data_IF_929678405085
#
_entry.id   IF_929678405085
#
_cell.length_a   1.000
_cell.length_b   1.000
_cell.length_c   1.000
_cell.angle_alpha   90.00
_cell.angle_beta   90.00
_cell.angle_gamma   90.00
#
_symmetry.space_group_name_H-M   'P 1'
#
loop_
_entity.id
_entity.type
_entity.pdbx_description
1 polymer ?
#
# COMPACT_ATOMS: atom_id res chain seq x y z
N UNK A 1 19.63 6.09 -5.94
CA UNK A 1 18.62 6.84 -6.46
C UNK A 1 17.83 7.52 -4.94
N UNK A 2 17.10 8.74 -5.33
CA UNK A 2 16.32 9.28 -4.11
C UNK A 2 14.95 9.06 -4.44
N UNK A 3 14.47 9.09 -3.56
CA UNK A 3 12.63 8.52 -3.56
C UNK A 3 11.72 9.90 -2.77
N UNK A 4 10.87 9.77 -3.79
CA UNK A 4 10.21 11.39 -2.97
C UNK A 4 9.27 10.50 -2.73
N UNK A 5 8.38 10.41 -1.43
CA UNK A 5 7.01 10.62 -1.17
C UNK A 5 6.19 11.76 -0.55
N UNK A 6 5.11 11.57 -0.96
CA UNK A 6 4.03 12.76 -0.51
C UNK A 6 2.47 12.50 -0.62
N UNK A 7 1.61 12.37 0.21
CA UNK A 7 0.61 12.44 -0.08
C UNK A 7 0.53 13.39 -1.28
N UNK A 8 -0.76 12.89 -2.13
CA UNK A 8 -1.09 13.38 -3.73
C UNK A 8 -2.53 13.00 -3.85
N UNK A 9 -3.37 13.86 -4.23
CA UNK A 9 -4.89 13.69 -4.86
C UNK A 9 -4.64 13.51 -6.27
N UNK A 10 -5.70 12.66 -6.82
CA UNK A 10 -5.79 12.21 -8.61
C UNK A 10 -7.03 13.78 -8.73
N UNK A 11 -6.76 14.62 -9.50
CA UNK A 11 -7.91 15.93 -9.94
C UNK A 11 -8.50 14.95 -10.33
N UNK A 12 -9.77 15.29 -10.69
CA UNK A 12 -10.81 15.30 -11.33
C UNK A 12 -10.69 14.91 -13.01
N UNK A 13 -9.31 15.30 -13.85
CA UNK A 13 -8.81 15.12 -14.47
C UNK A 13 -8.11 13.92 -14.81
N UNK A 14 -8.16 13.29 -13.86
CA UNK A 14 -7.03 12.44 -13.73
C UNK A 14 -5.59 12.62 -13.76
N UNK A 15 -5.32 13.68 -13.69
CA UNK A 15 -4.02 14.20 -13.10
C UNK A 15 -3.68 14.38 -11.57
N UNK A 16 -2.25 13.95 -11.02
CA UNK A 16 -1.53 13.90 -9.80
C UNK A 16 -0.95 15.25 -9.80
N UNK A 17 -1.30 16.15 -9.02
CA UNK A 17 -0.95 17.24 -8.25
C UNK A 17 0.61 17.14 -7.79
N UNK A 18 1.64 17.54 -8.53
CA UNK A 18 2.37 17.51 -7.37
C UNK A 18 3.18 19.03 -6.68
N UNK A 19 3.22 18.77 -5.24
CA UNK A 19 3.47 19.64 -4.62
C UNK A 19 4.82 20.78 -4.63
N UNK A 20 4.94 22.13 -4.69
CA UNK A 20 5.88 22.29 -5.16
C UNK A 20 7.34 22.85 -4.40
N UNK A 21 6.89 21.95 -3.54
CA UNK A 21 8.54 21.70 -2.46
C UNK A 21 9.09 20.46 -3.05
N UNK A 22 8.30 19.60 -4.10
CA UNK A 22 9.58 18.29 -5.37
C UNK A 22 9.57 19.17 -6.34
N UNK A 23 8.32 19.90 -6.91
CA UNK A 23 8.80 21.08 -8.34
C UNK A 23 10.19 21.48 -8.23
N UNK A 24 10.38 22.41 -6.97
CA UNK A 24 11.73 22.57 -6.43
C UNK A 24 12.93 21.72 -6.36
N UNK A 25 13.00 20.64 -6.17
CA UNK A 25 14.18 19.69 -5.99
C UNK A 25 14.28 18.57 -7.18
N UNK A 26 13.34 18.64 -8.29
CA UNK A 26 13.49 18.24 -9.17
C UNK A 26 14.30 19.28 -10.10
N UNK A 27 15.46 18.81 -11.06
CA UNK A 27 16.06 19.48 -12.09
C UNK A 27 15.51 19.38 -13.04
N UNK A 28 15.53 20.66 -13.85
CA UNK A 28 15.13 20.76 -15.25
C UNK A 28 16.04 20.09 -16.13
N UNK A 29 14.52 19.49 -17.20
CA UNK A 29 15.17 18.20 -18.07
C UNK A 29 15.70 16.95 -17.58
N UNK A 30 15.22 16.59 -16.16
CA UNK A 30 15.60 15.67 -16.04
C UNK A 30 14.48 14.21 -15.83
N UNK A 31 15.28 13.64 -17.05
CA UNK A 31 14.84 12.10 -16.62
C UNK A 31 14.39 11.30 -14.94
N UNK A 32 13.11 11.25 -14.84
CA UNK A 32 12.92 10.38 -13.55
C UNK A 32 11.73 9.22 -13.76
N UNK A 33 11.80 8.36 -12.86
CA UNK A 33 11.02 7.28 -12.70
C UNK A 33 9.76 7.35 -11.47
N UNK A 34 8.87 7.40 -12.05
CA UNK A 34 7.51 7.73 -10.86
C UNK A 34 7.14 6.18 -10.45
N UNK A 35 6.89 5.94 -8.89
CA UNK A 35 6.08 5.35 -8.70
C UNK A 35 4.68 5.61 -8.10
N UNK A 36 3.72 5.08 -8.38
CA UNK A 36 2.03 5.26 -7.88
C UNK A 36 1.80 3.79 -6.63
N UNK A 37 2.10 4.45 -5.60
CA UNK A 37 1.19 2.93 -4.44
C UNK A 37 -0.37 3.99 -4.90
N UNK A 38 -1.12 3.58 -4.73
CA UNK A 38 -2.98 3.78 -4.33
C UNK A 38 -2.72 2.85 -3.50
N UNK A 39 -3.60 3.27 -2.31
CA UNK A 39 -4.18 2.52 -1.43
C UNK A 39 -5.73 1.81 -1.66
N UNK A 40 -5.13 0.49 -1.73
CA UNK A 40 -6.16 -0.64 -2.32
C UNK A 40 -7.67 -0.19 -1.40
N UNK A 41 -8.49 -0.29 -1.80
CA UNK A 41 -10.03 -0.16 -0.88
C UNK A 41 -9.94 -1.05 -0.05
N UNK A 42 -10.55 -0.71 1.44
CA UNK A 42 -10.29 -0.88 2.75
C UNK A 42 -11.42 -2.59 2.26
N UNK A 43 -12.22 -2.57 1.51
CA UNK A 43 -12.81 -3.72 1.19
C UNK A 43 -11.93 -5.46 1.19
N UNK A 44 -10.56 -4.57 -0.25
CA UNK A 44 -10.21 -6.03 -0.86
C UNK A 44 -9.41 -5.94 0.65
N UNK A 45 -8.83 -5.61 1.04
CA UNK A 45 -7.94 -5.51 2.43
C UNK A 45 -8.21 -6.38 3.66
N UNK A 46 -9.58 -6.26 3.86
CA UNK A 46 -10.64 -6.98 4.85
C UNK A 46 -10.94 -8.41 3.92
N UNK A 47 -11.04 -8.64 2.96
CA UNK A 47 -11.33 -9.81 2.04
C UNK A 47 -10.41 -10.79 2.13
N UNK A 48 -9.00 -10.15 1.90
CA UNK A 48 -8.03 -10.69 2.37
C UNK A 48 -7.40 -11.08 4.10
N UNK A 49 -7.73 -10.04 4.33
CA UNK A 49 -7.70 -10.55 6.65
C UNK A 49 -8.84 -11.53 6.26
N UNK A 50 -10.31 -11.64 5.80
CA UNK A 50 -11.14 -12.76 5.94
C UNK A 50 -10.72 -14.01 5.48
N UNK A 51 -10.09 -14.01 4.39
CA UNK A 51 -9.74 -15.22 3.68
C UNK A 51 -8.39 -15.86 3.94
N UNK A 52 -7.74 -15.52 4.62
CA UNK A 52 -6.19 -15.71 5.50
C UNK A 52 -7.00 -16.13 6.85
N UNK A 53 -7.77 -15.35 7.84
CA UNK A 53 -7.86 -16.39 9.08
C UNK A 53 -9.00 -16.90 8.98
N UNK A 54 -9.94 -17.18 7.54
CA UNK A 54 -10.38 -18.67 7.28
C UNK A 54 -9.09 -19.41 6.96
N UNK A 55 -8.56 -19.72 5.91
CA UNK A 55 -7.58 -20.87 5.64
C UNK A 55 -6.78 -21.03 7.15
N UNK A 56 -5.97 -20.41 8.03
CA UNK A 56 -5.13 -20.49 8.86
C UNK A 56 -5.86 -21.33 10.00
N UNK A 57 -7.59 -21.13 10.28
CA UNK A 57 -8.12 -21.87 10.99
C UNK A 57 -8.69 -23.12 10.53
N UNK A 58 -8.40 -23.36 8.87
CA UNK A 58 -8.69 -24.96 8.65
C UNK A 58 -7.85 -25.65 8.57
N UNK A 59 -6.64 -25.20 8.67
CA UNK A 59 -5.07 -25.61 9.16
C UNK A 59 -4.66 -25.94 10.42
N UNK A 60 -5.56 -25.20 11.35
CA UNK A 60 -5.55 -25.44 12.93
C UNK A 60 -6.06 -26.80 13.54
N UNK A 61 -5.45 -28.01 14.14
CA UNK A 61 -5.61 -29.38 14.22
C UNK A 61 -5.49 -29.44 15.65
N UNK A 62 -6.41 -30.28 16.02
CA UNK A 62 -6.05 -30.24 18.37
C UNK A 62 -4.98 -30.80 18.37
N UNK A 63 -3.98 -31.30 17.84
CA UNK A 63 -2.46 -31.22 17.92
C UNK A 63 -1.50 -29.42 18.06
N UNK A 64 -2.65 -28.76 17.58
CA UNK A 64 -2.27 -27.21 17.74
C UNK A 64 -2.58 -26.35 18.75
N UNK A 65 -3.43 -26.85 19.39
CA UNK A 65 -4.11 -26.34 20.82
C UNK A 65 -2.69 -25.99 21.97
N UNK A 66 -1.34 -26.32 21.81
CA UNK A 66 -0.34 -26.14 22.79
C UNK A 66 -0.29 -24.62 22.84
N UNK A 67 -0.23 -24.37 21.66
CA UNK A 67 0.13 -22.86 20.79
C UNK A 67 -0.62 -21.35 21.70
N UNK A 68 -2.44 -22.05 22.10
CA UNK A 68 -3.37 -21.21 22.56
C UNK A 68 -2.97 -21.44 24.21
N UNK A 69 -1.59 -22.04 24.92
CA UNK A 69 -1.61 -22.51 26.07
C UNK A 69 -0.34 -21.28 26.52
N UNK A 70 -0.22 -20.38 25.84
CA UNK A 70 0.92 -19.74 26.12
C UNK A 70 0.56 -17.95 26.01
#
# INVERSE_FOLDING_TARGET
MKAYEFPANVTDEGKIKLPNAVLQQLANNQQVKVIILVNESTEEEAAWYRLAAEQLLKGYSEDDVIYDMI
#
